data_IF_640039222841
#
_entry.id   IF_640039222841
#
_cell.length_a   1.000
_cell.length_b   1.000
_cell.length_c   1.000
_cell.angle_alpha   90.00
_cell.angle_beta   90.00
_cell.angle_gamma   90.00
#
_symmetry.space_group_name_H-M   'P 1'
#
loop_
_entity.id
_entity.type
_entity.pdbx_description
1 polymer ?
#
# COMPACT_ATOMS: atom_id res chain seq x y z
N UNK A 1 -16.17 9.01 -4.62
CA UNK A 1 -15.93 8.84 -5.74
C UNK A 1 -14.43 9.63 -6.38
N UNK A 2 -14.13 10.74 -5.41
CA UNK A 2 -12.73 11.80 -6.19
C UNK A 2 -11.70 11.34 -5.64
N UNK A 3 -11.66 10.94 -4.29
CA UNK A 3 -10.35 10.52 -3.61
C UNK A 3 -10.02 8.91 -4.08
N UNK A 4 -11.33 7.76 -4.53
CA UNK A 4 -10.69 6.56 -5.08
C UNK A 4 -9.29 6.26 -6.18
N UNK A 5 -9.65 7.49 -7.17
CA UNK A 5 -9.08 7.71 -8.55
C UNK A 5 -7.39 8.34 -7.86
N UNK A 6 -7.47 9.40 -7.10
CA UNK A 6 -6.20 9.86 -6.41
C UNK A 6 -5.59 8.59 -5.67
N UNK A 7 -6.29 8.13 -4.87
CA UNK A 7 -5.58 6.57 -4.34
C UNK A 7 -4.72 5.68 -5.41
N UNK A 8 -5.85 4.74 -6.40
CA UNK A 8 -5.06 4.61 -7.34
C UNK A 8 -4.09 4.83 -8.31
N UNK A 9 -3.91 5.87 -8.61
CA UNK A 9 -2.60 6.57 -8.85
C UNK A 9 -1.61 6.87 -8.00
N UNK A 10 -1.66 7.04 -7.43
CA UNK A 10 -0.43 6.97 -5.81
C UNK A 10 -0.05 5.42 -5.96
N UNK A 11 -0.68 4.62 -5.73
CA UNK A 11 -0.77 3.03 -5.88
C UNK A 11 0.36 2.75 -7.27
N UNK A 12 -0.60 3.43 -8.33
CA UNK A 12 0.72 2.88 -9.77
C UNK A 12 1.89 3.79 -9.45
N UNK A 13 1.58 5.27 -8.86
CA UNK A 13 3.01 5.24 -9.16
C UNK A 13 4.05 4.77 -8.30
N UNK A 14 3.80 4.11 -7.03
CA UNK A 14 4.61 3.31 -6.20
C UNK A 14 4.92 1.63 -7.30
N UNK A 15 3.97 1.27 -7.66
CA UNK A 15 4.33 0.04 -8.45
C UNK A 15 5.06 0.37 -9.75
N UNK A 16 5.26 1.93 -10.17
CA UNK A 16 5.80 1.93 -11.53
C UNK A 16 7.12 2.42 -11.27
N UNK A 17 7.74 2.53 -9.49
CA UNK A 17 9.26 3.23 -8.89
C UNK A 17 9.19 4.84 -9.15
N UNK A 18 7.88 5.49 -9.58
CA UNK A 18 7.88 6.79 -9.58
C UNK A 18 7.62 7.23 -8.46
N UNK A 19 7.13 6.75 -7.57
CA UNK A 19 7.07 6.72 -5.41
C UNK A 19 8.15 5.82 -5.03
N UNK A 20 9.51 5.98 -4.76
CA UNK A 20 9.96 4.59 -4.47
C UNK A 20 10.09 4.61 -2.30
N UNK A 21 9.62 3.07 -2.42
CA UNK A 21 10.01 3.25 -0.65
C UNK A 21 11.23 3.43 -0.19
N UNK A 22 11.16 4.40 0.73
CA UNK A 22 12.29 5.06 1.93
C UNK A 22 13.78 4.13 2.20
N UNK A 23 12.76 2.62 2.25
CA UNK A 23 13.71 1.61 2.89
C UNK A 23 14.35 1.86 4.20
N UNK A 24 14.01 2.70 4.86
CA UNK A 24 14.52 2.94 6.88
C UNK A 24 13.90 2.46 7.53
N UNK A 25 13.92 1.18 7.36
CA UNK A 25 13.68 0.34 8.70
C UNK A 25 12.64 -0.24 8.84
N UNK A 26 11.62 0.35 8.08
CA UNK A 26 10.08 -0.21 8.60
C UNK A 26 9.05 -0.58 7.43
N UNK A 27 9.67 -0.36 5.92
CA UNK A 27 9.17 -0.62 4.88
C UNK A 27 8.80 -1.74 4.52
N UNK A 28 7.50 -2.45 3.90
CA UNK A 28 7.87 -3.69 3.41
C UNK A 28 8.08 -3.93 2.25
N UNK A 29 9.34 -4.76 3.06
CA UNK A 29 9.96 -5.96 2.13
C UNK A 29 10.60 -7.08 2.95
N UNK A 30 11.06 -8.32 2.24
CA UNK A 30 11.82 -9.31 2.51
C UNK A 30 12.36 -9.67 3.90
N UNK A 31 13.10 -8.47 4.24
CA UNK A 31 13.38 -8.81 5.55
C UNK A 31 12.50 -8.45 6.49
N UNK A 32 11.93 -7.40 7.07
CA UNK A 32 11.04 -6.26 7.54
C UNK A 32 9.69 -6.81 7.75
N UNK A 33 9.26 -7.69 6.47
CA UNK A 33 8.29 -8.30 5.84
C UNK A 33 7.38 -7.72 5.17
N UNK A 34 6.34 -8.34 4.26
CA UNK A 34 5.35 -7.57 3.69
C UNK A 34 4.30 -6.77 3.89
N UNK A 35 4.16 -6.81 5.56
CA UNK A 35 2.81 -6.36 5.95
C UNK A 35 3.56 -4.84 6.90
N UNK A 36 4.85 -4.79 7.07
CA UNK A 36 5.32 -3.92 7.75
C UNK A 36 4.65 -2.96 6.92
N UNK A 37 4.40 -1.67 7.73
CA UNK A 37 4.48 -0.30 7.18
C UNK A 37 4.89 0.72 8.25
N UNK A 38 5.85 1.63 7.40
CA UNK A 38 6.36 2.98 8.04
C UNK A 38 5.64 4.27 7.43
N UNK A 39 5.39 5.05 8.86
CA UNK A 39 4.41 6.21 8.79
C UNK A 39 5.33 7.55 8.76
N UNK A 40 6.82 7.76 8.35
CA UNK A 40 7.21 8.36 7.76
C UNK A 40 7.17 8.58 5.79
N UNK A 41 7.47 7.08 5.40
CA UNK A 41 7.78 6.59 4.16
C UNK A 41 6.40 7.16 3.06
N UNK A 42 6.73 8.03 2.02
CA UNK A 42 5.11 8.54 0.88
C UNK A 42 4.52 6.80 0.67
N UNK A 43 5.86 5.90 0.02
CA UNK A 43 4.61 4.79 -0.69
C UNK A 43 4.25 3.81 0.58
N UNK A 44 4.35 3.94 1.90
CA UNK A 44 3.79 2.97 2.84
C UNK A 44 2.58 4.14 3.17
N UNK A 45 2.69 5.78 3.49
CA UNK A 45 0.99 6.05 3.85
C UNK A 45 0.40 6.16 2.43
N UNK A 46 0.49 5.81 1.22
CA UNK A 46 -0.45 6.05 0.46
C UNK A 46 -0.83 3.88 0.46
N UNK A 47 -0.66 3.18 1.25
CA UNK A 47 -0.72 1.19 1.33
C UNK A 47 -1.55 1.61 2.57
N UNK A 48 -0.97 2.39 3.45
CA UNK A 48 -1.91 2.39 4.60
C UNK A 48 -3.67 3.31 3.94
N UNK A 49 -3.50 3.97 3.74
CA UNK A 49 -4.62 5.02 3.48
C UNK A 49 -5.85 3.93 2.73
N UNK A 50 -5.21 3.32 1.58
CA UNK A 50 -6.01 2.33 0.92
C UNK A 50 -6.05 0.89 1.90
N UNK A 51 -5.77 0.65 2.64
CA UNK A 51 -6.14 -0.36 3.97
C UNK A 51 -7.17 -0.32 4.71
N UNK A 52 -6.99 1.24 4.85
CA UNK A 52 -8.03 2.01 5.78
C UNK A 52 -9.36 2.04 4.52
N UNK A 53 -9.10 2.40 3.27
CA UNK A 53 -10.47 2.04 2.91
C UNK A 53 -11.07 1.16 2.42
N UNK A 54 -10.32 0.30 2.12
CA UNK A 54 -10.71 -1.32 1.99
C UNK A 54 -11.51 -1.65 3.19
N UNK A 55 -11.23 -1.27 4.33
CA UNK A 55 -11.72 -1.87 5.83
C UNK A 55 -12.91 -0.83 6.42
N UNK A 56 -13.22 0.22 5.60
CA UNK A 56 -13.80 1.26 5.11
C UNK A 56 -14.59 0.67 4.51
N UNK A 57 -14.72 -0.42 3.08
CA UNK A 57 -15.67 -0.81 1.92
C UNK A 57 -16.02 -2.25 2.84
N UNK A 58 -15.68 -2.99 4.03
CA UNK A 58 -16.12 -3.98 4.67
C UNK A 58 -14.89 -5.29 4.13
N UNK A 59 -13.69 -4.66 3.00
CA UNK A 59 -12.72 -5.87 2.34
C UNK A 59 -11.49 -6.34 3.54
N UNK A 60 -12.27 -7.40 3.78
CA UNK A 60 -11.33 -7.29 5.47
C UNK A 60 -9.83 -8.28 5.13
N UNK A 61 -9.67 -9.37 3.28
CA UNK A 61 -8.71 -10.36 3.48
C UNK A 61 -8.23 -9.92 2.07
N UNK A 62 -6.97 -9.15 2.23
CA UNK A 62 -6.00 -8.72 1.14
C UNK A 62 -5.21 -10.32 0.02
N UNK A 63 -4.94 -11.14 1.10
CA UNK A 63 -4.37 -12.62 0.77
C UNK A 63 -5.01 -13.40 0.12
N UNK A 64 -6.43 -13.29 0.11
CA UNK A 64 -7.30 -13.64 -0.55
C UNK A 64 -7.44 -13.43 -2.19
N UNK A 65 -7.06 -12.07 -2.51
CA UNK A 65 -7.31 -12.04 -4.08
C UNK A 65 -5.82 -12.25 -4.51
N UNK A 66 -4.64 -12.08 -3.83
CA UNK A 66 -3.47 -12.69 -4.70
C UNK A 66 -3.10 -14.25 -5.08
N UNK A 67 -3.92 -15.19 -4.38
CA UNK A 67 -3.65 -16.39 -4.56
C UNK A 67 -3.90 -16.94 -6.16
N UNK A 68 -4.02 -16.00 -7.21
CA UNK A 68 -4.82 -16.30 -8.68
C UNK A 68 -3.73 -15.91 -9.21
N UNK A 69 -2.60 -15.60 -9.29
CA UNK A 69 -1.99 -14.34 -10.51
C UNK A 69 -0.49 -15.56 -10.22
#
# INVERSE_FOLDING_TARGET
>A
MQTDLSLALALYHIATGQIPHVYNGMCPDALEGHAVRDDECPACKAIIRFEESLQAAGIADLQQLGRGA
#
